data_IF_692647485952
#
_entry.id   IF_692647485952
#
_cell.length_a   1.000
_cell.length_b   1.000
_cell.length_c   1.000
_cell.angle_alpha   90.00
_cell.angle_beta   90.00
_cell.angle_gamma   90.00
#
_symmetry.space_group_name_H-M   'P 1'
#
loop_
_entity.id
_entity.type
_entity.pdbx_description
1 polymer ?
#
# COMPACT_ATOMS: atom_id res chain seq x y z
N UNK A 1 10.32 8.86 3.37
CA UNK A 1 10.71 8.84 2.73
C UNK A 1 10.45 7.18 1.88
N UNK A 2 10.21 6.98 0.78
CA UNK A 2 9.88 5.41 0.60
C UNK A 2 11.63 4.34 0.01
N UNK A 3 11.01 3.22 0.80
CA UNK A 3 12.61 2.94 0.65
C UNK A 3 12.02 1.09 0.38
N UNK A 4 12.58 0.59 -0.63
CA UNK A 4 12.77 -1.11 -0.86
C UNK A 4 12.75 -1.75 0.59
N UNK A 5 11.89 -2.77 0.72
CA UNK A 5 11.62 -3.36 1.67
C UNK A 5 12.88 -4.75 1.26
N UNK A 6 13.57 -5.00 2.81
CA UNK A 6 14.51 -5.52 2.96
C UNK A 6 15.80 -5.40 1.61
N UNK A 7 16.26 -4.21 1.02
CA UNK A 7 17.41 -3.55 -0.37
C UNK A 7 16.24 -4.94 -1.20
N UNK A 8 15.08 -4.43 -1.18
CA UNK A 8 14.90 -5.60 -2.51
C UNK A 8 14.76 -7.08 -2.47
N UNK A 9 15.12 -7.37 -1.29
CA UNK A 9 15.03 -9.11 -1.44
C UNK A 9 13.70 -9.57 -1.53
N UNK A 10 12.65 -9.02 -1.12
CA UNK A 10 11.20 -9.60 -1.45
C UNK A 10 10.73 -9.64 -3.08
N UNK A 11 11.37 -9.17 -4.07
CA UNK A 11 10.98 -8.71 -5.30
C UNK A 11 11.03 -10.43 -6.19
N UNK A 12 10.20 -10.44 -7.04
CA UNK A 12 9.97 -12.20 -7.49
C UNK A 12 9.40 -12.92 -6.46
N UNK A 13 9.57 -13.04 -4.99
CA UNK A 13 9.16 -13.56 -4.25
C UNK A 13 7.17 -14.15 -3.91
N UNK A 14 6.87 -14.66 -3.34
CA UNK A 14 5.57 -14.58 -2.66
C UNK A 14 4.60 -13.23 -2.25
N UNK A 15 3.74 -12.77 -2.10
CA UNK A 15 3.70 -11.77 -1.15
C UNK A 15 1.67 -12.72 -0.23
N UNK A 16 1.22 -11.55 0.32
CA UNK A 16 0.21 -11.54 1.09
C UNK A 16 -1.40 -12.18 0.02
N UNK A 17 -1.28 -12.10 -1.25
CA UNK A 17 -2.25 -11.87 -1.99
C UNK A 17 -1.67 -13.98 -2.69
N UNK A 18 -0.78 -14.45 -2.32
CA UNK A 18 -0.07 -15.07 -3.35
C UNK A 18 0.53 -14.79 -4.58
N UNK A 19 0.10 -13.20 -4.96
CA UNK A 19 0.91 -13.28 -6.28
C UNK A 19 2.35 -12.94 -6.10
N UNK A 20 3.24 -12.53 -7.20
CA UNK A 20 4.57 -12.11 -7.32
C UNK A 20 4.39 -10.98 -6.95
N UNK A 21 5.29 -10.66 -5.78
CA UNK A 21 5.87 -9.17 -5.60
C UNK A 21 6.34 -8.51 -6.79
N UNK A 22 5.84 -7.30 -6.90
CA UNK A 22 6.54 -6.65 -8.55
C UNK A 22 7.16 -5.22 -7.70
N UNK A 23 6.61 -4.43 -6.52
CA UNK A 23 6.74 -3.66 -5.89
C UNK A 23 6.57 -3.74 -4.23
N UNK A 24 7.84 -3.32 -3.38
CA UNK A 24 7.67 -3.54 -1.95
C UNK A 24 8.64 -2.46 -1.17
N UNK A 25 7.68 -1.76 -1.05
CA UNK A 25 8.15 -0.52 -0.67
C UNK A 25 7.60 0.15 0.91
N UNK A 26 8.46 0.41 1.80
CA UNK A 26 8.37 1.22 3.54
C UNK A 26 8.39 2.96 3.70
N UNK A 27 7.72 3.57 3.91
CA UNK A 27 8.07 4.60 4.24
C UNK A 27 8.64 4.80 6.03
N UNK A 28 9.58 5.85 6.08
CA UNK A 28 10.16 6.18 7.16
C UNK A 28 9.66 6.18 8.18
N UNK A 29 8.28 6.43 8.48
CA UNK A 29 7.50 6.96 9.14
C UNK A 29 6.28 5.61 9.55
N UNK A 30 6.44 4.36 8.81
CA UNK A 30 5.99 3.27 9.45
C UNK A 30 5.10 2.60 8.16
N UNK A 31 4.66 3.02 7.80
CA UNK A 31 3.63 2.60 6.36
C UNK A 31 4.68 1.73 5.23
N UNK A 32 3.58 0.90 4.97
CA UNK A 32 4.30 -0.08 3.95
C UNK A 32 3.41 -0.72 2.71
N UNK A 33 3.50 -0.61 1.25
CA UNK A 33 2.84 -0.88 0.36
C UNK A 33 3.65 -1.84 -0.51
N UNK A 34 2.83 -3.13 -1.00
CA UNK A 34 3.31 -4.11 -1.49
C UNK A 34 2.65 -4.53 -2.90
N UNK A 35 2.72 -4.13 -4.28
CA UNK A 35 1.93 -4.67 -5.68
C UNK A 35 2.32 -5.60 -5.42
N UNK A 36 1.71 -7.14 -5.90
CA UNK A 36 1.32 -8.35 -6.32
C UNK A 36 0.69 -8.20 -7.32
N UNK A 37 1.92 -9.17 -8.41
CA UNK A 37 1.26 -9.60 -9.69
C UNK A 37 0.54 -10.56 -9.83
N UNK A 38 -0.29 -11.46 -10.15
CA UNK A 38 -1.09 -12.76 -10.79
C UNK A 38 -1.65 -13.76 -9.58
N UNK A 39 -1.56 -12.77 -8.16
CA UNK A 39 -2.86 -13.33 -7.07
C UNK A 39 -4.21 -13.96 -7.13
N UNK A 40 -4.64 -14.94 -6.07
CA UNK A 40 -5.65 -15.43 -6.28
C UNK A 40 -6.99 -14.74 -6.30
N UNK A 41 -7.27 -13.27 -6.24
CA UNK A 41 -8.48 -12.67 -6.20
C UNK A 41 -8.35 -11.62 -7.81
N UNK A 42 -6.93 -11.40 -8.18
CA UNK A 42 -7.26 -10.19 -9.18
C UNK A 42 -5.89 -10.44 -9.86
N UNK A 43 -5.84 -10.01 -10.90
CA UNK A 43 -5.07 -9.79 -12.07
C UNK A 43 -3.35 -9.21 -11.11
N UNK A 44 -3.57 -7.85 -10.19
CA UNK A 44 -2.73 -7.09 -9.43
C UNK A 44 -3.45 -6.98 -8.11
N UNK A 45 -2.83 -6.78 -6.96
CA UNK A 45 -3.36 -6.60 -5.84
C UNK A 45 -2.40 -5.76 -5.26
N UNK A 46 -2.75 -4.31 -4.74
CA UNK A 46 -2.15 -3.55 -3.53
C UNK A 46 -2.15 -3.96 -2.23
N UNK A 47 -1.35 -4.10 -1.31
CA UNK A 47 -1.69 -4.45 0.02
C UNK A 47 -1.06 -3.20 0.72
N UNK A 48 -1.61 -2.44 1.12
CA UNK A 48 -1.18 -0.77 1.73
C UNK A 48 -1.55 -1.24 3.41
N UNK A 49 -0.24 -0.73 3.96
CA UNK A 49 -0.93 -0.42 5.63
C UNK A 49 0.11 0.67 6.58
N UNK A 50 0.07 0.91 7.46
CA UNK A 50 0.24 1.82 8.34
C UNK A 50 0.21 1.00 9.65
N UNK A 51 1.79 1.13 10.18
CA UNK A 51 2.09 -0.04 11.26
C UNK A 51 1.20 0.49 12.49
N UNK A 52 0.60 -0.98 13.46
CA UNK A 52 -0.20 -0.26 14.76
C UNK A 52 -1.60 0.59 14.32
N UNK A 53 -2.02 0.87 12.78
CA UNK A 53 -2.94 1.07 12.52
C UNK A 53 -3.95 0.31 11.87
N UNK A 54 -3.71 0.43 10.87
CA UNK A 54 -4.48 -0.52 9.41
C UNK A 54 -3.78 -1.53 8.22
N UNK A 55 -4.44 -2.49 7.52
CA UNK A 55 -4.09 -3.34 6.43
C UNK A 55 -5.05 -3.05 5.79
N UNK A 56 -5.35 -3.17 4.71
CA UNK A 56 -5.81 -2.91 3.32
C UNK A 56 -5.51 -3.23 1.86
N UNK A 57 -6.14 -3.97 0.99
CA UNK A 57 -5.92 -4.63 0.04
C UNK A 57 -6.92 -4.39 -1.25
N UNK A 58 -6.27 -3.54 -1.97
CA UNK A 58 -6.90 -2.90 -3.23
C UNK A 58 -6.36 -3.82 -4.42
N UNK A 59 -7.98 -4.47 -5.08
CA UNK A 59 -7.49 -5.02 -6.43
C UNK A 59 -7.84 -4.38 -7.26
N UNK A 60 -7.04 -4.81 -8.38
CA UNK A 60 -6.68 -3.96 -9.67
C UNK A 60 -6.98 -4.99 -10.79
N UNK A 61 -7.44 -4.75 -12.21
CA UNK A 61 -7.35 -5.28 -13.64
C UNK A 61 -5.90 -5.62 -14.22
N UNK A 62 -5.12 -4.51 -14.67
CA UNK A 62 -4.17 -4.25 -15.23
C UNK A 62 -3.26 -3.17 -14.39
N UNK A 63 -1.88 -3.93 -15.01
CA UNK A 63 -0.42 -2.80 -14.42
C UNK A 63 -0.42 -1.70 -14.51
N UNK A 64 -0.65 -0.55 -15.59
CA UNK A 64 -0.94 1.02 -15.68
C UNK A 64 -1.57 1.30 -14.02
N UNK A 65 -2.71 0.89 -14.05
CA UNK A 65 -3.84 1.47 -13.46
C UNK A 65 -3.47 0.93 -11.80
N UNK A 66 -2.38 0.15 -11.87
CA UNK A 66 -2.04 -0.76 -10.51
C UNK A 66 -0.71 0.36 -10.07
N UNK A 67 -0.11 0.89 -10.77
CA UNK A 67 0.86 1.48 -10.87
C UNK A 67 0.67 2.58 -10.47
N UNK A 68 -0.33 3.53 -11.39
CA UNK A 68 -1.22 4.64 -10.60
C UNK A 68 -1.49 4.84 -9.33
N UNK A 69 -2.05 4.00 -9.14
CA UNK A 69 -2.93 3.68 -7.76
C UNK A 69 -2.08 3.64 -6.61
N UNK A 70 -0.91 2.76 -7.02
CA UNK A 70 0.17 3.08 -5.88
C UNK A 70 0.80 3.95 -5.71
N UNK A 71 0.97 4.82 -6.56
CA UNK A 71 1.77 6.41 -6.80
C UNK A 71 0.67 7.44 -5.98
N UNK A 72 -1.02 7.03 -6.01
CA UNK A 72 -1.32 7.91 -5.28
C UNK A 72 -1.59 7.58 -4.12
N UNK A 73 -1.56 6.28 -3.62
CA UNK A 73 -1.35 5.95 -2.30
C UNK A 73 -0.07 6.30 -1.54
N UNK A 74 0.92 6.41 -2.40
CA UNK A 74 2.34 6.90 -1.50
C UNK A 74 1.73 8.41 -1.28
N UNK A 75 1.39 9.26 -2.30
CA UNK A 75 1.30 10.29 -1.99
C UNK A 75 0.01 11.20 -0.69
N UNK A 76 -0.99 10.23 -0.63
CA UNK A 76 -1.68 10.45 0.25
C UNK A 76 -1.00 10.06 1.73
N UNK A 77 -0.35 8.90 1.93
CA UNK A 77 0.12 8.47 2.99
C UNK A 77 1.48 9.50 3.43
N UNK A 78 2.23 9.97 2.80
CA UNK A 78 3.11 11.24 3.18
C UNK A 78 1.92 12.49 3.66
N UNK A 79 0.74 13.05 2.72
CA UNK A 79 0.36 13.99 3.03
C UNK A 79 -0.85 13.75 4.83
N UNK A 80 -0.97 12.55 4.77
CA UNK A 80 -1.48 11.66 6.59
C UNK A 80 -0.34 11.97 7.10
N UNK A 81 0.86 11.63 7.48
CA UNK A 81 2.04 11.96 7.75
C UNK A 81 2.12 13.56 8.31
N UNK A 82 1.98 13.99 7.44
CA UNK A 82 2.71 15.66 7.21
C UNK A 82 1.25 16.25 8.15
N UNK A 83 0.21 15.42 8.39
CA UNK A 83 -0.65 16.28 8.79
C UNK A 83 -0.77 16.59 10.47
N UNK A 84 -0.98 17.11 10.99
CA UNK A 84 -1.42 17.17 12.56
C UNK A 84 -2.57 16.77 12.70
N UNK A 85 -3.38 15.38 13.50
CA UNK A 85 -4.88 15.24 13.65
C UNK A 85 -4.88 14.90 15.03
N UNK A 86 -6.06 14.87 15.45
CA UNK A 86 -6.12 14.55 16.55
C UNK A 86 -6.94 12.63 16.03
N UNK A 87 -7.11 11.82 17.12
CA UNK A 87 -7.55 10.55 17.03
C UNK A 87 -8.81 9.96 16.26
N UNK A 88 -9.73 10.84 16.28
CA UNK A 88 -10.99 11.11 15.88
C UNK A 88 -10.66 11.16 13.96
N UNK A 89 -10.00 11.90 14.16
CA UNK A 89 -9.40 12.17 12.34
C UNK A 89 -8.72 11.58 11.66
N UNK A 90 -7.95 11.26 12.47
CA UNK A 90 -6.97 9.97 12.25
C UNK A 90 -8.11 8.43 11.16
N UNK A 91 -8.95 8.01 12.47
CA UNK A 91 -10.04 7.54 12.21
C UNK A 91 -10.71 7.50 11.13
N UNK A 92 -11.45 8.89 10.62
CA UNK A 92 -12.17 9.01 9.54
C UNK A 92 -11.44 9.06 8.44
N UNK A 93 -9.77 9.53 8.28
CA UNK A 93 -9.14 9.75 7.05
C UNK A 93 -8.79 7.88 6.93
N UNK A 94 -8.86 6.95 7.58
CA UNK A 94 -8.68 5.55 7.34
C UNK A 94 -9.80 5.09 6.67
N UNK A 95 -10.87 5.45 7.35
CA UNK A 95 -12.09 5.19 6.87
C UNK A 95 -12.32 5.74 5.54
N UNK A 96 -11.84 6.67 5.34
CA UNK A 96 -12.10 7.66 3.92
C UNK A 96 -10.95 6.62 2.48
N UNK A 97 -9.67 6.50 3.23
CA UNK A 97 -8.49 5.62 2.73
C UNK A 97 -9.24 4.50 2.21
N UNK A 98 -9.85 3.45 2.90
CA UNK A 98 -10.16 2.26 2.38
C UNK A 98 -11.46 2.13 1.87
N UNK A 99 -12.70 3.28 1.96
CA UNK A 99 -13.84 3.26 0.88
C UNK A 99 -13.20 3.83 -0.35
N UNK A 100 -11.96 4.82 -0.46
CA UNK A 100 -11.49 5.54 -1.92
C UNK A 100 -10.69 4.01 -2.56
N UNK A 101 -9.87 3.32 -1.81
CA UNK A 101 -9.41 2.10 -2.57
C UNK A 101 -9.93 0.53 -2.46
#
# INVERSE_FOLDING_TARGET
MWYQVDNGATIGTKGSENGEIQIDEEHSAGARLTLEKDGDIAPYAITSGIYGSFFHTTFLSNEEDAKIQLNLMKCEIIEYFETKTTYNEECEWIKQFINRH
#
